data_IF_143306669480
#
_entry.id   IF_143306669480
#
_cell.length_a   1.000
_cell.length_b   1.000
_cell.length_c   1.000
_cell.angle_alpha   90.00
_cell.angle_beta   90.00
_cell.angle_gamma   90.00
#
_symmetry.space_group_name_H-M   'P 1'
#
loop_
_entity.id
_entity.type
_entity.pdbx_description
1 polymer ?
#
# COMPACT_ATOMS: atom_id res chain seq x y z
N UNK A 1 -21.15 0.98 -18.13
CA UNK A 1 -20.44 1.02 -16.96
C UNK A 1 -20.22 -0.76 -16.69
N UNK A 2 -19.11 -0.84 -16.05
CA UNK A 2 -18.36 -2.19 -15.99
C UNK A 2 -18.24 -2.18 -13.92
N UNK A 3 -18.74 -1.32 -13.58
CA UNK A 3 -18.57 -0.99 -12.08
C UNK A 3 -20.20 -0.82 -11.35
N UNK A 4 -20.31 -1.58 -10.16
CA UNK A 4 -21.73 -1.84 -9.42
C UNK A 4 -21.62 -0.43 -8.81
N UNK A 5 -22.91 -0.17 -8.94
CA UNK A 5 -23.27 1.06 -8.43
C UNK A 5 -24.19 0.91 -7.34
N UNK A 6 -24.14 1.65 -6.46
CA UNK A 6 -25.24 1.92 -4.86
C UNK A 6 -26.17 2.34 -4.92
N UNK A 7 -26.96 1.40 -6.12
CA UNK A 7 -28.87 2.37 -5.93
C UNK A 7 -29.24 2.03 -4.96
N UNK A 8 -30.40 2.81 -4.45
CA UNK A 8 -30.95 2.88 -3.42
C UNK A 8 -31.69 1.76 -2.57
N UNK A 9 -31.97 1.17 -3.24
CA UNK A 9 -32.91 -0.47 -2.72
C UNK A 9 -31.98 -1.77 -3.59
N UNK A 10 -31.91 -2.36 -3.00
CA UNK A 10 -31.68 -4.02 -3.12
C UNK A 10 -32.25 -4.24 -4.52
N UNK A 11 -33.81 -4.59 -4.58
CA UNK A 11 -33.96 -4.71 -6.11
C UNK A 11 -33.41 -3.81 -6.98
N UNK A 12 -33.10 -2.20 -6.96
CA UNK A 12 -32.72 -1.88 -8.05
C UNK A 12 -31.32 -2.10 -8.61
N UNK A 13 -30.20 -2.64 -7.25
CA UNK A 13 -29.17 -3.11 -7.50
C UNK A 13 -28.67 -4.47 -7.84
N UNK A 14 -29.88 -5.53 -7.81
CA UNK A 14 -29.69 -6.43 -8.44
C UNK A 14 -30.45 -6.53 -10.14
N UNK A 15 -31.41 -5.80 -10.38
CA UNK A 15 -31.95 -5.37 -11.54
C UNK A 15 -30.73 -4.94 -12.55
N UNK A 16 -30.08 -3.81 -11.59
CA UNK A 16 -29.05 -3.49 -12.59
C UNK A 16 -27.80 -4.07 -12.66
N UNK A 17 -27.51 -5.30 -11.95
CA UNK A 17 -26.41 -6.04 -12.12
C UNK A 17 -27.49 -7.42 -12.87
N UNK A 18 -28.21 -7.47 -13.20
CA UNK A 18 -28.67 -8.84 -14.13
C UNK A 18 -28.98 -7.99 -15.72
N UNK A 19 -29.47 -6.85 -15.72
CA UNK A 19 -29.74 -6.33 -17.14
C UNK A 19 -29.04 -5.36 -17.95
N UNK A 20 -27.60 -4.76 -16.67
CA UNK A 20 -26.81 -4.11 -17.46
C UNK A 20 -25.37 -4.60 -17.17
N UNK A 21 -25.16 -4.56 -15.73
CA UNK A 21 -23.36 -5.26 -15.61
C UNK A 21 -22.84 -6.48 -15.89
N UNK A 22 -23.47 -7.24 -15.37
CA UNK A 22 -23.37 -9.22 -16.16
C UNK A 22 -23.40 -9.28 -17.75
N UNK A 23 -24.30 -8.63 -18.77
CA UNK A 23 -24.30 -8.79 -20.18
C UNK A 23 -22.83 -7.89 -20.42
N UNK A 24 -22.34 -6.61 -19.53
CA UNK A 24 -21.43 -5.71 -20.37
C UNK A 24 -20.24 -6.87 -20.06
N UNK A 25 -20.12 -7.01 -18.52
CA UNK A 25 -19.28 -7.84 -18.19
C UNK A 25 -18.52 -8.96 -19.05
N UNK A 26 -19.44 -9.76 -19.86
CA UNK A 26 -19.39 -10.43 -20.76
C UNK A 26 -19.42 -10.01 -21.68
N UNK A 27 -19.53 -9.18 -22.04
CA UNK A 27 -18.83 -8.17 -23.55
C UNK A 27 -17.35 -7.82 -23.63
N UNK A 28 -17.35 -7.28 -22.26
CA UNK A 28 -16.30 -6.39 -22.31
C UNK A 28 -14.88 -7.27 -21.61
N UNK A 29 -15.15 -7.62 -20.87
CA UNK A 29 -13.80 -8.26 -19.89
C UNK A 29 -12.97 -9.54 -20.59
N UNK A 30 -14.07 -10.14 -21.76
CA UNK A 30 -12.70 -10.74 -22.68
C UNK A 30 -11.80 -10.23 -23.78
N UNK A 31 -12.43 -8.62 -24.31
CA UNK A 31 -11.52 -8.04 -24.43
C UNK A 31 -10.58 -7.39 -23.96
N UNK A 32 -10.40 -7.39 -23.11
CA UNK A 32 -9.50 -6.75 -22.08
C UNK A 32 -8.57 -7.31 -21.31
N UNK A 33 -9.18 -8.73 -20.75
CA UNK A 33 -8.38 -9.70 -20.06
C UNK A 33 -6.70 -10.26 -20.44
N UNK A 34 -6.58 -9.83 -21.55
CA UNK A 34 -5.22 -9.96 -22.05
C UNK A 34 -4.46 -9.19 -22.33
N UNK A 35 -4.89 -8.06 -22.26
CA UNK A 35 -4.16 -6.99 -22.14
C UNK A 35 -3.35 -6.36 -21.15
N UNK A 36 -1.48 -6.06 -21.81
CA UNK A 36 -0.73 -5.92 -21.04
C UNK A 36 -0.68 -4.48 -20.30
N UNK A 37 -0.58 -5.16 -19.08
CA UNK A 37 -1.30 -3.53 -18.10
C UNK A 37 -2.02 -4.09 -17.24
N UNK A 38 -3.25 -4.58 -17.78
CA UNK A 38 -4.26 -4.90 -16.58
C UNK A 38 -4.17 -5.97 -15.50
N UNK A 39 -4.04 -5.12 -14.48
CA UNK A 39 -3.65 -6.30 -13.32
C UNK A 39 -5.01 -6.69 -12.10
N UNK A 40 -6.09 -6.23 -12.65
CA UNK A 40 -7.09 -6.36 -11.69
C UNK A 40 -8.37 -5.73 -11.73
N UNK A 41 -9.60 -6.26 -11.89
CA UNK A 41 -11.01 -5.41 -11.84
C UNK A 41 -11.32 -5.28 -10.14
N UNK A 42 -11.83 -3.62 -10.50
CA UNK A 42 -12.43 -3.06 -9.70
C UNK A 42 -13.50 -3.36 -9.78
N UNK A 43 -14.42 -3.79 -8.79
CA UNK A 43 -15.77 -4.08 -9.03
C UNK A 43 -17.19 -2.83 -8.42
N UNK A 44 -16.28 -2.25 -7.51
CA UNK A 44 -17.30 -1.08 -6.60
C UNK A 44 -16.02 -0.34 -5.78
N UNK A 45 -16.13 0.77 -5.29
CA UNK A 45 -16.04 1.62 -4.18
C UNK A 45 -16.66 1.56 -2.73
N UNK A 46 -16.01 1.84 -1.99
CA UNK A 46 -16.70 2.37 -0.53
C UNK A 46 -17.62 1.80 -0.30
N UNK A 47 -18.29 0.30 -0.17
CA UNK A 47 -19.23 -0.36 0.07
C UNK A 47 -19.58 0.00 1.73
N UNK A 48 -20.63 -0.26 2.21
CA UNK A 48 -21.07 -0.59 3.36
C UNK A 48 -21.00 -2.52 3.08
N UNK A 49 -21.10 -3.27 4.75
CA UNK A 49 -21.15 -4.41 4.83
C UNK A 49 -22.34 -5.10 4.04
N UNK A 50 -23.38 -4.57 4.18
CA UNK A 50 -24.99 -5.18 3.43
C UNK A 50 -24.67 -5.25 1.86
N UNK A 51 -23.76 -4.51 0.94
CA UNK A 51 -23.22 -5.11 -0.64
C UNK A 51 -22.56 -6.02 -0.99
N UNK A 52 -21.65 -6.01 0.56
CA UNK A 52 -20.73 -7.45 0.25
C UNK A 52 -21.55 -8.40 -0.09
N UNK A 53 -22.61 -9.10 0.61
CA UNK A 53 -23.23 -10.48 0.08
C UNK A 53 -23.98 -10.04 -1.44
N UNK A 54 -24.21 -9.24 -1.99
CA UNK A 54 -24.66 -8.64 -3.03
C UNK A 54 -23.13 -8.92 -4.40
N UNK A 55 -22.63 -8.66 -4.08
CA UNK A 55 -21.05 -8.72 -4.91
C UNK A 55 -21.05 -10.29 -5.14
N UNK A 56 -21.50 -11.10 -4.84
CA UNK A 56 -20.56 -12.37 -4.79
C UNK A 56 -20.89 -13.15 -6.12
N UNK A 57 -22.25 -12.78 -6.78
CA UNK A 57 -22.46 -13.15 -8.61
C UNK A 57 -21.36 -12.67 -9.27
N UNK A 58 -21.29 -11.06 -9.03
CA UNK A 58 -20.30 -10.41 -9.58
C UNK A 58 -18.79 -10.80 -9.86
N UNK A 59 -18.25 -11.11 -8.20
CA UNK A 59 -16.72 -12.19 -8.00
C UNK A 59 -17.02 -12.71 -8.78
N UNK A 60 -17.77 -13.88 -8.81
CA UNK A 60 -17.55 -15.37 -9.73
C UNK A 60 -17.60 -15.05 -11.33
N UNK A 61 -18.46 -14.18 -11.76
CA UNK A 61 -18.38 -13.94 -13.08
C UNK A 61 -16.96 -13.71 -13.72
N UNK A 62 -16.36 -12.51 -12.87
CA UNK A 62 -14.89 -11.96 -13.06
C UNK A 62 -13.68 -12.82 -13.42
N UNK A 63 -14.02 -14.05 -12.10
CA UNK A 63 -12.99 -14.37 -12.27
C UNK A 63 -12.96 -15.77 -13.06
N UNK A 64 -14.50 -16.24 -13.59
CA UNK A 64 -14.89 -16.99 -14.96
C UNK A 64 -14.52 -16.65 -16.24
N UNK A 65 -14.74 -15.25 -16.22
CA UNK A 65 -14.10 -14.32 -18.03
C UNK A 65 -12.71 -13.85 -18.05
N UNK A 66 -11.96 -13.55 -16.76
CA UNK A 66 -10.41 -12.87 -16.78
C UNK A 66 -9.67 -13.49 -15.16
N UNK A 67 -9.16 -15.08 -15.23
CA UNK A 67 -8.97 -16.11 -14.18
C UNK A 67 -7.60 -15.65 -14.18
N UNK A 68 -6.86 -14.68 -14.57
CA UNK A 68 -5.43 -14.20 -14.45
C UNK A 68 -5.64 -12.77 -13.70
N UNK A 69 -6.54 -11.88 -13.81
CA UNK A 69 -6.99 -10.69 -13.15
C UNK A 69 -7.98 -10.77 -12.01
N UNK A 70 -7.61 -10.63 -10.75
CA UNK A 70 -8.32 -10.71 -9.91
C UNK A 70 -9.55 -9.70 -9.44
N UNK A 71 -10.48 -9.96 -9.31
CA UNK A 71 -11.83 -8.58 -8.71
C UNK A 71 -11.16 -7.90 -7.52
N UNK A 72 -11.27 -6.83 -7.59
CA UNK A 72 -11.03 -6.61 -6.19
C UNK A 72 -11.96 -5.29 -5.68
N UNK A 73 -12.05 -4.93 -4.75
CA UNK A 73 -12.93 -3.66 -4.71
C UNK A 73 -12.33 -2.60 -3.37
N UNK A 74 -12.47 -1.43 -3.71
CA UNK A 74 -11.68 -0.35 -3.24
C UNK A 74 -12.82 0.17 -1.37
N UNK A 75 -11.76 -0.65 -0.46
CA UNK A 75 -12.70 -0.60 0.49
C UNK A 75 -12.27 0.67 1.50
N UNK A 76 -12.52 1.84 1.81
CA UNK A 76 -12.61 2.68 2.92
C UNK A 76 -13.45 2.32 4.40
N UNK A 77 -14.62 1.41 4.31
CA UNK A 77 -14.48 0.69 5.42
C UNK A 77 -14.33 -0.42 5.94
N UNK A 78 -13.79 -0.63 7.09
CA UNK A 78 -13.41 -1.85 7.65
C UNK A 78 -14.05 -3.16 7.97
N UNK A 79 -15.17 -2.99 8.25
CA UNK A 79 -16.43 -3.38 8.56
C UNK A 79 -16.61 -4.43 7.08
N UNK A 80 -16.81 -3.54 6.26
CA UNK A 80 -16.66 -3.83 4.95
C UNK A 80 -15.84 -5.07 4.09
N UNK A 81 -14.64 -4.29 4.55
CA UNK A 81 -13.42 -5.07 4.25
C UNK A 81 -13.09 -6.66 4.83
N UNK A 82 -14.01 -6.66 5.97
CA UNK A 82 -13.71 -7.79 6.58
C UNK A 82 -14.64 -8.95 5.80
N UNK A 83 -15.97 -8.50 6.21
CA UNK A 83 -17.35 -9.25 5.72
C UNK A 83 -16.51 -9.40 3.64
N UNK A 84 -16.19 -8.82 3.30
CA UNK A 84 -15.30 -9.02 1.72
C UNK A 84 -14.43 -10.22 1.41
N UNK A 85 -13.34 -10.56 2.76
CA UNK A 85 -12.35 -11.10 2.84
C UNK A 85 -12.90 -12.41 3.37
N UNK A 86 -14.24 -12.38 3.91
CA UNK A 86 -14.46 -13.77 4.55
C UNK A 86 -15.63 -14.46 3.30
N UNK A 87 -16.79 -13.43 2.93
CA UNK A 87 -17.30 -14.24 2.03
C UNK A 87 -16.86 -14.46 0.63
N UNK A 88 -16.09 -13.09 -0.19
CA UNK A 88 -15.73 -13.31 -1.33
C UNK A 88 -14.59 -13.48 -1.77
N UNK A 89 -13.23 -13.86 -0.63
CA UNK A 89 -12.37 -14.58 -0.81
C UNK A 89 -11.39 -13.56 -1.73
N UNK A 90 -11.54 -12.19 -2.20
CA UNK A 90 -10.69 -11.38 -3.25
C UNK A 90 -9.26 -11.88 -2.48
N UNK A 91 -8.09 -12.25 -3.73
CA UNK A 91 -7.12 -12.19 -3.58
C UNK A 91 -6.16 -10.85 -3.54
N UNK A 92 -6.84 -9.59 -3.57
CA UNK A 92 -6.76 -8.70 -3.29
C UNK A 92 -7.27 -7.72 -2.57
N UNK A 93 -6.95 -7.13 -1.48
CA UNK A 93 -7.95 -5.49 -1.21
C UNK A 93 -7.39 -4.60 -1.12
N UNK A 94 -8.23 -3.62 -2.08
CA UNK A 94 -7.50 -2.03 -2.17
C UNK A 94 -8.25 -1.25 -0.85
N UNK A 95 -7.08 -0.28 -0.53
CA UNK A 95 -7.79 0.76 0.58
C UNK A 95 -7.50 2.02 0.55
N UNK A 96 -9.07 2.64 0.38
CA UNK A 96 -8.92 4.26 0.31
C UNK A 96 -9.26 4.47 1.16
N UNK A 97 -8.20 5.77 1.97
CA UNK A 97 -7.96 6.69 2.99
C UNK A 97 -7.29 8.21 2.51
N UNK A 98 -8.57 8.50 3.09
CA UNK A 98 -7.59 10.65 2.38
C UNK A 98 -7.41 10.89 4.16
N UNK A 99 -6.25 11.22 4.02
CA UNK A 99 -5.27 11.62 5.25
C UNK A 99 -4.97 13.48 5.18
N UNK A 100 -4.95 14.24 4.08
CA UNK A 100 -5.22 15.67 4.32
C UNK A 100 -6.45 16.27 4.24
N UNK A 101 -6.86 16.68 4.99
CA UNK A 101 -8.37 17.44 5.32
C UNK A 101 -7.73 19.01 5.63
N UNK A 102 -8.16 19.62 4.85
CA UNK A 102 -8.49 21.51 5.30
C UNK A 102 -9.33 21.48 7.42
N UNK A 103 -10.10 20.51 7.30
CA UNK A 103 -11.20 20.70 8.93
C UNK A 103 -11.20 19.51 9.41
N UNK A 104 -10.98 19.35 10.79
CA UNK A 104 -10.84 18.24 11.74
C UNK A 104 -11.98 17.90 11.52
N UNK A 105 -13.47 18.18 11.23
CA UNK A 105 -14.78 17.87 11.06
C UNK A 105 -14.82 16.17 9.92
N UNK A 106 -13.83 16.74 8.48
CA UNK A 106 -14.19 16.03 7.63
C UNK A 106 -12.90 14.56 7.66
N UNK A 107 -11.89 14.76 8.18
CA UNK A 107 -10.79 13.73 8.71
C UNK A 107 -9.94 14.22 9.22
N UNK A 108 -8.72 14.03 8.77
CA UNK A 108 -7.28 14.60 9.47
C UNK A 108 -6.50 15.62 9.23
N UNK A 109 -6.36 16.08 9.87
CA UNK A 109 -6.50 17.61 9.38
C UNK A 109 -4.79 18.61 10.09
N UNK A 110 -4.08 17.59 10.71
CA UNK A 110 -2.76 17.66 11.10
C UNK A 110 -1.64 16.36 10.75
N UNK A 111 -0.11 16.70 10.38
CA UNK A 111 0.34 15.54 10.27
C UNK A 111 0.15 14.64 11.25
N UNK A 112 0.12 14.57 12.48
CA UNK A 112 0.01 14.11 13.37
C UNK A 112 -1.13 12.86 13.25
N UNK A 113 -2.31 13.10 13.27
CA UNK A 113 -3.71 12.45 12.90
C UNK A 113 -3.52 12.12 11.30
N UNK A 114 -2.77 12.48 10.18
CA UNK A 114 -2.88 11.97 9.19
C UNK A 114 -1.74 11.09 9.19
N UNK A 115 -0.80 10.75 9.62
CA UNK A 115 0.31 9.66 10.08
C UNK A 115 -0.64 8.58 10.97
N UNK A 116 -1.44 9.10 12.02
CA UNK A 116 -2.20 8.26 12.84
C UNK A 116 -3.25 7.20 12.17
N UNK A 117 -4.07 7.70 10.70
CA UNK A 117 -4.94 7.25 9.92
C UNK A 117 -4.21 6.54 8.94
N UNK A 118 -2.89 6.97 8.42
CA UNK A 118 -2.44 5.91 7.72
C UNK A 118 -2.13 4.98 8.34
N UNK A 119 -1.33 4.85 9.27
CA UNK A 119 -1.04 3.35 10.48
C UNK A 119 -2.25 2.59 10.46
N UNK A 120 -3.11 2.85 10.83
CA UNK A 120 -4.74 2.47 11.04
C UNK A 120 -4.63 0.98 9.39
N UNK A 121 -3.89 1.35 8.71
CA UNK A 121 -4.29 0.14 7.32
C UNK A 121 -3.43 -0.89 8.03
N UNK A 122 -2.99 -1.06 9.08
CA UNK A 122 -2.38 -2.40 9.63
C UNK A 122 -2.81 -3.23 9.52
N UNK A 123 -4.23 -2.71 10.38
CA UNK A 123 -5.52 -3.62 10.61
C UNK A 123 -6.30 -4.44 9.20
N UNK A 124 -5.88 -3.58 8.19
CA UNK A 124 -6.58 -3.79 7.05
C UNK A 124 -5.45 -5.70 6.49
N UNK A 125 -4.34 -4.96 6.64
CA UNK A 125 -3.69 -5.83 6.69
C UNK A 125 -3.07 -7.27 7.36
N UNK A 126 -3.35 -7.20 8.82
CA UNK A 126 -3.97 -8.47 9.32
C UNK A 126 -5.19 -9.17 9.25
N UNK A 127 -6.17 -8.42 8.52
CA UNK A 127 -7.51 -9.26 8.26
C UNK A 127 -7.10 -9.80 6.67
N UNK A 128 -6.09 -9.20 6.00
CA UNK A 128 -5.65 -9.45 4.58
C UNK A 128 -4.89 -10.88 4.86
N UNK A 129 -4.43 -11.10 6.09
CA UNK A 129 -2.95 -12.14 6.16
C UNK A 129 -3.95 -13.52 6.77
N UNK A 130 -5.08 -13.08 7.75
CA UNK A 130 -5.78 -14.01 7.84
C UNK A 130 -6.86 -14.79 6.83
N UNK A 131 -6.92 -14.21 5.81
CA UNK A 131 -7.48 -14.69 4.78
C UNK A 131 -6.64 -14.93 3.01
N UNK A 132 -5.26 -14.95 3.44
CA UNK A 132 -4.62 -15.26 2.10
C UNK A 132 -4.77 -14.04 0.80
N UNK A 133 -5.31 -13.03 1.60
CA UNK A 133 -5.44 -12.04 0.42
C UNK A 133 -4.08 -10.89 0.48
N UNK A 134 -3.71 -10.03 -0.08
CA UNK A 134 -2.83 -8.94 -0.90
C UNK A 134 -3.75 -7.94 0.02
N UNK A 135 -2.99 -6.74 0.63
CA UNK A 135 -3.64 -5.36 0.86
C UNK A 135 -2.50 -4.40 -0.08
N UNK A 136 -3.57 -3.64 -1.17
CA UNK A 136 -2.95 -2.46 -1.64
C UNK A 136 -3.03 -1.05 -1.42
N UNK A 137 -2.70 -0.37 -1.03
CA UNK A 137 -2.78 1.05 -0.50
C UNK A 137 -2.87 1.64 -1.37
N UNK A 138 -4.22 2.88 -1.64
CA UNK A 138 -4.54 3.90 -2.40
C UNK A 138 -3.97 5.30 -1.74
N UNK A 139 -3.40 5.70 -1.83
CA UNK A 139 -2.24 6.75 -1.15
C UNK A 139 -2.89 8.10 -1.99
N UNK A 140 -3.00 9.40 -1.23
CA UNK A 140 -3.28 10.67 -1.74
C UNK A 140 -2.27 11.59 -2.40
N UNK A 141 -2.71 12.62 -3.76
CA UNK A 141 -1.88 13.45 -4.17
C UNK A 141 -3.21 14.50 -4.74
N UNK A 142 -4.28 14.18 -3.74
CA UNK A 142 -5.61 15.30 -4.50
C UNK A 142 -5.49 16.23 -3.40
N UNK A 143 -5.60 17.46 -3.50
CA UNK A 143 -5.70 19.01 -2.91
C UNK A 143 -6.35 19.77 -4.02
N UNK A 144 -6.99 20.60 -3.01
CA UNK A 144 -7.85 21.76 -3.50
C UNK A 144 -7.63 23.16 -2.62
N UNK A 145 -7.19 23.92 -3.41
CA UNK A 145 -6.79 25.53 -2.85
C UNK A 145 -7.36 25.73 -1.34
N UNK A 146 -6.82 26.74 -0.75
CA UNK A 146 -7.61 27.45 0.88
C UNK A 146 -8.56 28.02 0.05
N UNK A 147 -9.83 27.51 0.60
CA UNK A 147 -10.76 28.47 0.47
C UNK A 147 -11.53 28.99 1.64
N UNK A 148 -11.57 30.47 1.53
CA UNK A 148 -11.68 31.49 2.67
C UNK A 148 -12.41 30.44 4.25
N UNK A 149 -11.95 30.63 5.27
CA UNK A 149 -11.93 30.04 6.37
C UNK A 149 -13.64 30.10 6.95
N UNK A 150 -14.13 29.77 7.87
CA UNK A 150 -15.41 29.73 8.27
C UNK A 150 -15.34 30.99 8.80
N UNK A 151 -15.97 31.28 9.15
CA UNK A 151 -16.29 33.21 10.27
C UNK A 151 -17.41 32.55 10.81
N UNK A 152 -16.88 32.91 12.43
CA UNK A 152 -15.51 33.14 12.44
C UNK A 152 -14.23 32.31 12.55
N UNK A 153 -13.50 33.11 12.26
CA UNK A 153 -11.55 32.30 11.78
C UNK A 153 -11.53 30.91 12.26
N UNK A 154 -11.72 31.17 13.77
CA UNK A 154 -11.32 30.06 14.64
C UNK A 154 -11.98 28.59 14.07
N UNK A 155 -13.49 28.70 13.49
CA UNK A 155 -13.42 27.57 13.35
C UNK A 155 -12.74 26.26 11.78
N UNK A 156 -12.01 27.04 11.34
CA UNK A 156 -11.27 26.48 10.20
C UNK A 156 -12.12 26.44 8.93
N UNK A 157 -11.53 25.49 7.78
CA UNK A 157 -12.19 25.79 6.77
C UNK A 157 -13.47 24.75 6.93
N UNK A 158 -14.73 24.53 5.92
CA UNK A 158 -16.11 23.77 5.63
C UNK A 158 -15.87 22.45 5.63
N UNK A 159 -14.82 22.50 4.08
CA UNK A 159 -14.72 21.36 3.70
C UNK A 159 -13.11 21.52 2.66
N UNK A 160 -12.54 20.21 2.36
CA UNK A 160 -11.49 20.29 0.91
C UNK A 160 -10.49 19.77 1.63
N UNK A 161 -9.08 19.67 0.83
CA UNK A 161 -8.07 18.52 1.00
C UNK A 161 -7.03 19.74 0.87
N UNK A 162 -6.49 19.48 1.33
CA UNK A 162 -4.54 19.70 1.84
C UNK A 162 -3.94 19.36 0.58
N UNK A 163 -3.54 20.26 0.01
CA UNK A 163 -2.34 20.09 -0.86
C UNK A 163 -0.90 19.36 -0.40
N UNK A 164 -0.87 17.82 -0.61
CA UNK A 164 0.22 17.29 0.30
C UNK A 164 1.58 17.45 -0.33
N UNK A 165 2.03 17.95 0.70
CA UNK A 165 3.65 18.04 0.47
C UNK A 165 4.28 16.73 -0.44
N UNK A 166 5.71 17.37 -0.94
CA UNK A 166 6.26 16.43 -1.64
C UNK A 166 6.83 15.61 -0.61
N UNK A 167 7.53 15.13 0.31
CA UNK A 167 7.66 14.32 1.66
C UNK A 167 6.43 13.79 2.24
N UNK A 168 5.31 14.41 2.09
CA UNK A 168 4.22 13.35 2.64
C UNK A 168 3.11 12.67 1.89
N UNK A 169 3.98 12.68 0.40
CA UNK A 169 4.00 11.83 -0.85
C UNK A 169 4.63 10.63 -0.60
N UNK A 170 5.88 10.85 -0.35
CA UNK A 170 6.70 9.88 0.33
C UNK A 170 6.22 9.34 1.02
N UNK A 171 6.18 9.77 2.39
CA UNK A 171 5.69 9.44 3.94
C UNK A 171 4.74 8.25 3.59
N UNK A 172 3.69 8.71 2.81
CA UNK A 172 2.15 7.94 2.58
C UNK A 172 2.71 6.70 2.22
N UNK A 173 3.66 6.41 0.95
CA UNK A 173 4.05 5.45 0.52
C UNK A 173 5.15 3.94 1.61
N UNK A 174 6.25 5.13 2.23
CA UNK A 174 6.43 4.09 2.76
C UNK A 174 6.29 3.70 4.33
N UNK A 175 5.48 4.53 4.63
CA UNK A 175 4.28 3.87 5.65
C UNK A 175 3.67 2.76 5.81
N UNK A 176 3.14 2.77 4.32
CA UNK A 176 2.20 2.09 4.01
C UNK A 176 2.88 0.25 3.59
N UNK A 177 3.79 0.55 3.01
CA UNK A 177 4.71 -0.49 2.95
C UNK A 177 5.25 -1.24 4.22
N UNK A 178 5.95 0.06 5.33
CA UNK A 178 6.48 -0.96 6.60
C UNK A 178 5.14 -1.16 7.25
N UNK A 179 3.90 -0.87 7.10
CA UNK A 179 2.84 -1.58 7.60
C UNK A 179 2.00 -3.00 6.92
N UNK A 180 2.65 -3.70 5.73
CA UNK A 180 2.72 -4.41 5.55
C UNK A 180 2.10 -4.45 4.33
N UNK A 181 1.93 -3.01 3.25
CA UNK A 181 0.99 -3.03 2.16
C UNK A 181 2.09 -3.94 0.72
N UNK A 182 1.65 -4.70 0.28
CA UNK A 182 2.12 -4.97 -0.88
C UNK A 182 2.12 -4.24 -2.00
N UNK A 183 1.05 -3.09 -2.13
CA UNK A 183 0.95 -2.32 -3.63
C UNK A 183 0.85 -1.45 -3.11
N UNK A 184 0.63 -0.29 -4.18
CA UNK A 184 0.79 0.84 -3.70
C UNK A 184 0.01 1.42 -5.01
N UNK A 185 -0.86 2.83 -5.40
CA UNK A 185 -0.97 3.43 -6.46
C UNK A 185 -1.46 4.79 -5.69
N UNK A 186 -1.53 5.63 -6.73
CA UNK A 186 -1.87 7.15 -6.03
C UNK A 186 -3.39 7.53 -6.43
N UNK A 187 -4.25 8.32 -5.62
CA UNK A 187 -5.18 9.04 -6.63
C UNK A 187 -5.11 10.10 -5.76
N UNK A 188 -4.71 11.77 -7.24
CA UNK A 188 -5.49 10.87 -8.34
C UNK A 188 -4.31 11.85 -9.09
N UNK A 189 -4.35 11.01 -10.55
CA UNK A 189 -3.07 11.33 -11.47
C UNK A 189 -2.92 12.85 -11.98
N UNK A 190 -4.07 13.41 -12.18
CA UNK A 190 -4.63 14.43 -12.98
C UNK A 190 -5.88 15.17 -12.62
N UNK A 191 -6.08 16.23 -12.25
CA UNK A 191 -6.76 17.12 -11.91
C UNK A 191 -8.12 17.42 -12.86
N UNK A 192 -9.12 17.14 -12.42
CA UNK A 192 -10.32 17.25 -13.47
C UNK A 192 -10.99 18.78 -13.27
N UNK A 193 -10.38 19.81 -12.74
CA UNK A 193 -10.50 21.20 -13.01
C UNK A 193 -8.82 21.80 -12.71
N UNK A 194 -8.98 22.97 -13.15
CA UNK A 194 -7.91 23.71 -13.59
C UNK A 194 -7.25 24.39 -11.54
N UNK A 195 -8.17 24.22 -10.58
CA UNK A 195 -7.70 24.85 -9.82
C UNK A 195 -7.22 23.73 -8.39
N UNK A 196 -7.83 21.75 -9.11
CA UNK A 196 -7.09 21.10 -8.22
C UNK A 196 -5.84 20.88 -8.34
N UNK A 197 -5.21 20.70 -7.18
CA UNK A 197 -4.07 19.84 -7.42
C UNK A 197 -4.13 18.66 -7.09
N UNK A 198 -3.23 17.81 -7.64
CA UNK A 198 -2.77 16.08 -7.67
C UNK A 198 -1.53 15.62 -8.18
N UNK A 199 -1.27 14.33 -8.59
CA UNK A 199 0.23 14.47 -9.15
C UNK A 199 0.77 15.66 -10.15
N UNK A 200 0.07 15.33 -11.23
CA UNK A 200 0.14 16.47 -12.79
C UNK A 200 0.05 17.80 -12.29
N UNK A 201 0.28 18.58 -13.28
CA UNK A 201 -0.96 19.85 -13.13
C UNK A 201 -2.03 19.20 -14.24
N UNK A 202 -2.85 20.42 -14.66
CA UNK A 202 -3.66 20.56 -15.32
C UNK A 202 -3.22 20.56 -16.86
N UNK A 203 -2.40 20.84 -16.74
CA UNK A 203 -1.85 20.88 -18.60
C UNK A 203 -0.51 19.67 -19.04
N UNK A 204 -0.27 18.82 -17.90
CA UNK A 204 0.38 17.87 -18.04
C UNK A 204 1.53 17.93 -17.54
N UNK A 205 1.94 19.06 -16.98
CA UNK A 205 3.72 19.47 -16.37
C UNK A 205 3.43 18.68 -15.41
N UNK A 206 5.53 18.19 -15.19
CA UNK A 206 5.14 17.32 -13.97
C UNK A 206 5.42 18.56 -12.59
N UNK A 207 5.26 17.96 -11.36
CA UNK A 207 4.78 18.80 -10.07
C UNK A 207 5.96 18.23 -8.95
N UNK A 208 6.03 18.97 -8.05
CA UNK A 208 7.11 18.73 -7.09
C UNK A 208 6.27 17.32 -6.52
N UNK A 209 5.21 17.44 -6.55
CA UNK A 209 4.39 15.47 -6.21
C UNK A 209 4.69 14.57 -7.09
N UNK A 210 4.52 14.34 -8.65
CA UNK A 210 4.68 13.94 -9.50
C UNK A 210 6.31 13.25 -9.25
N UNK A 211 7.36 14.35 -9.26
CA UNK A 211 8.88 14.51 -8.73
C UNK A 211 8.80 13.13 -7.69
N UNK A 212 8.18 13.47 -6.40
CA UNK A 212 8.68 12.83 -5.26
C UNK A 212 7.77 11.36 -5.25
N UNK A 213 6.84 11.53 -5.85
CA UNK A 213 5.95 9.96 -6.43
C UNK A 213 7.01 9.49 -7.10
N UNK A 214 7.94 9.17 -7.60
CA UNK A 214 8.85 8.84 -9.27
C UNK A 214 9.95 8.69 -7.96
N UNK A 215 10.48 9.32 -7.24
CA UNK A 215 11.55 9.23 -6.22
C UNK A 215 11.22 7.82 -5.47
N UNK A 216 10.19 8.00 -5.08
CA UNK A 216 9.09 6.46 -4.27
C UNK A 216 9.32 5.14 -5.03
N UNK A 217 8.95 5.45 -6.39
CA UNK A 217 8.77 4.46 -6.62
C UNK A 217 10.06 3.98 -7.50
N UNK A 218 10.67 4.34 -7.67
CA UNK A 218 12.64 4.15 -8.37
C UNK A 218 12.95 3.58 -6.73
N UNK A 219 12.60 3.55 -5.93
CA UNK A 219 13.46 3.64 -4.37
C UNK A 219 12.68 1.66 -4.16
N UNK A 220 11.52 2.03 -4.17
CA UNK A 220 10.50 0.51 -3.98
C UNK A 220 10.71 -0.37 -5.17
N UNK A 221 10.80 -0.02 -6.75
CA UNK A 221 11.35 -0.74 -7.51
C UNK A 221 12.13 -1.81 -7.61
N UNK A 222 13.41 -1.62 -7.11
CA UNK A 222 14.33 -2.11 -6.85
C UNK A 222 14.23 -2.86 -5.76
N UNK A 223 13.24 -3.14 -4.63
CA UNK A 223 13.02 -4.21 -3.45
C UNK A 223 11.80 -4.95 -3.55
N UNK A 224 10.74 -4.36 -4.36
CA UNK A 224 9.25 -4.93 -4.69
C UNK A 224 9.59 -6.59 -4.98
N UNK A 225 10.53 -7.01 -5.51
CA UNK A 225 10.46 -8.30 -5.70
C UNK A 225 10.81 -9.27 -4.33
N UNK A 226 11.29 -8.77 -3.22
CA UNK A 226 11.56 -9.37 -2.08
C UNK A 226 10.27 -8.82 -1.17
N UNK A 227 10.02 -7.44 -1.30
CA UNK A 227 8.91 -6.50 0.03
C UNK A 227 7.20 -7.60 -0.61
N UNK A 228 7.28 -8.18 -1.83
CA UNK A 228 6.22 -8.70 -2.18
C UNK A 228 5.97 -10.65 -1.52
N UNK A 229 7.20 -11.00 -1.09
CA UNK A 229 7.23 -12.07 -0.44
C UNK A 229 7.97 -12.19 0.80
N UNK A 230 7.48 -10.93 1.58
CA UNK A 230 7.55 -10.70 2.78
C UNK A 230 6.10 -10.90 3.62
N UNK A 231 6.50 -10.88 4.98
CA UNK A 231 5.42 -10.64 5.51
C UNK A 231 6.03 -10.30 6.83
N UNK A 232 5.34 -9.52 7.46
CA UNK A 232 5.03 -8.67 8.60
C UNK A 232 5.22 -9.60 10.14
N UNK A 233 6.59 -9.46 10.22
CA UNK A 233 6.47 -10.15 11.95
C UNK A 233 6.42 -9.02 12.93
N UNK A 234 5.36 -9.59 13.23
CA UNK A 234 4.78 -9.01 15.00
C UNK A 234 5.41 -9.37 15.75
N UNK A 235 6.31 -9.76 16.45
CA UNK A 235 7.48 -10.43 17.06
C UNK A 235 8.57 -9.38 17.22
N UNK A 236 8.56 -8.56 16.85
CA UNK A 236 9.54 -7.31 16.32
C UNK A 236 10.31 -6.95 18.05
N UNK A 237 9.31 -6.86 18.71
CA UNK A 237 9.38 -6.38 20.37
C UNK A 237 10.59 -6.86 20.80
N UNK A 238 11.71 -5.98 21.05
CA UNK A 238 13.08 -6.53 21.27
C UNK A 238 14.02 -6.96 20.25
N UNK A 239 13.50 -6.81 18.84
CA UNK A 239 14.77 -7.13 18.10
C UNK A 239 15.21 -5.91 17.80
N UNK A 240 14.14 -5.16 17.09
CA UNK A 240 14.63 -3.71 16.56
C UNK A 240 14.30 -2.37 17.37
N UNK A 241 14.70 -1.65 17.79
CA UNK A 241 14.15 -0.39 17.93
C UNK A 241 14.96 0.90 17.22
N UNK A 242 13.85 2.24 17.59
CA UNK A 242 14.82 3.48 16.86
C UNK A 242 14.89 4.27 17.99
N UNK A 243 15.75 5.31 17.35
CA UNK A 243 15.93 6.31 18.66
C UNK A 243 15.20 7.62 18.67
N UNK A 244 14.59 7.56 17.72
CA UNK A 244 13.35 8.57 17.27
C UNK A 244 11.93 8.12 17.08
N UNK A 245 11.04 8.57 18.01
CA UNK A 245 9.59 8.07 17.85
C UNK A 245 9.12 8.40 16.27
N UNK A 246 9.66 9.53 15.31
CA UNK A 246 9.51 9.63 14.48
C UNK A 246 9.70 8.95 13.02
N UNK A 247 11.07 7.91 13.47
CA UNK A 247 10.43 6.66 12.49
C UNK A 247 10.60 5.43 13.31
N UNK A 248 9.78 4.47 12.21
CA UNK A 248 9.23 3.06 12.39
C UNK A 248 10.05 2.52 12.02
N UNK A 249 10.52 1.25 12.74
CA UNK A 249 11.30 0.28 12.15
C UNK A 249 10.19 -1.32 12.63
N UNK A 250 9.74 -1.34 11.61
CA UNK A 250 9.35 -2.96 11.56
C UNK A 250 9.48 -4.23 10.98
N UNK A 251 9.69 -5.32 11.35
CA UNK A 251 10.77 -6.69 11.14
C UNK A 251 9.73 -7.28 10.35
N UNK A 252 10.28 -8.22 9.10
CA UNK A 252 9.55 -8.57 8.44
C UNK A 252 10.50 -10.32 7.75
N UNK A 253 9.63 -11.68 8.10
CA UNK A 253 10.11 -12.31 7.52
C UNK A 253 9.74 -13.12 6.36
N UNK A 254 10.43 -14.04 5.16
CA UNK A 254 10.01 -14.64 4.27
C UNK A 254 8.90 -15.24 4.60
N UNK A 255 7.80 -15.28 3.57
CA UNK A 255 6.56 -15.94 4.02
C UNK A 255 6.67 -17.53 3.54
N UNK A 256 6.30 -18.23 4.38
CA UNK A 256 6.21 -19.54 4.48
C UNK A 256 6.52 -20.35 2.59
N UNK A 257 4.64 -19.54 1.93
CA UNK A 257 4.66 -20.51 0.55
C UNK A 257 5.05 -19.34 -0.17
N UNK A 258 6.25 -18.63 -0.36
CA UNK A 258 6.74 -18.08 -1.37
C UNK A 258 7.71 -19.01 -2.28
N UNK A 259 7.69 -19.75 -2.52
CA UNK A 259 7.83 -20.79 -3.50
C UNK A 259 6.64 -20.41 -4.38
N UNK A 260 7.18 -20.29 -5.99
CA UNK A 260 6.20 -19.62 -6.64
C UNK A 260 4.95 -21.00 -7.09
N UNK A 261 5.38 -21.75 -6.42
CA UNK A 261 4.20 -23.12 -6.56
C UNK A 261 2.89 -22.94 -6.49
N UNK A 262 2.48 -22.01 -5.21
CA UNK A 262 1.26 -22.41 -4.48
C UNK A 262 0.81 -23.50 -3.54
N UNK A 263 1.64 -24.39 -3.82
CA UNK A 263 1.93 -25.20 -2.48
C UNK A 263 2.49 -25.10 -1.38
N UNK A 264 2.03 -25.57 -0.31
CA UNK A 264 2.90 -25.30 1.16
C UNK A 264 4.04 -25.88 1.00
N UNK A 265 5.28 -25.06 1.85
CA UNK A 265 6.68 -25.40 1.34
C UNK A 265 6.65 -26.43 2.46
N UNK A 266 6.72 -27.75 1.83
CA UNK A 266 7.41 -28.79 2.31
C UNK A 266 8.49 -28.12 3.10
N UNK A 267 8.67 -28.39 3.99
CA UNK A 267 9.81 -27.80 5.27
C UNK A 267 11.23 -28.53 4.73
N UNK A 268 11.88 -27.94 3.39
CA UNK A 268 13.11 -28.22 3.58
C UNK A 268 14.02 -27.80 4.53
N UNK A 269 13.96 -28.07 5.53
CA UNK A 269 14.88 -27.75 6.87
C UNK A 269 16.46 -27.73 6.04
N UNK A 270 17.15 -26.42 6.11
CA UNK A 270 18.42 -25.81 6.22
C UNK A 270 18.57 -26.79 7.57
N UNK A 271 19.87 -27.60 7.82
CA UNK A 271 20.66 -27.65 8.68
C UNK A 271 21.60 -26.86 8.97
N UNK A 272 20.92 -26.04 9.00
CA UNK A 272 21.98 -24.44 9.67
C UNK A 272 21.62 -24.42 11.14
N UNK A 273 22.35 -23.83 12.38
CA UNK A 273 22.09 -23.44 13.56
C UNK A 273 21.84 -21.70 13.81
N UNK A 274 22.25 -21.31 12.02
CA UNK A 274 22.03 -19.72 12.28
C UNK A 274 20.15 -19.29 11.99
N UNK A 275 20.14 -18.82 12.95
CA UNK A 275 18.91 -18.01 12.97
C UNK A 275 18.33 -17.19 11.26
N UNK A 276 17.43 -17.72 10.96
CA UNK A 276 16.56 -16.78 9.55
C UNK A 276 16.92 -15.60 9.50
N UNK A 277 17.04 -15.16 8.03
CA UNK A 277 17.74 -13.79 7.79
C UNK A 277 16.61 -13.04 8.08
N UNK A 278 16.42 -12.11 8.72
CA UNK A 278 15.11 -10.83 9.27
C UNK A 278 15.52 -9.81 8.09
N UNK A 279 14.04 -9.15 7.79
CA UNK A 279 14.42 -8.01 7.17
C UNK A 279 13.49 -6.83 8.21
N UNK A 280 14.07 -5.67 7.95
CA UNK A 280 13.47 -4.52 8.61
C UNK A 280 12.99 -3.52 7.15
N UNK A 281 11.89 -2.66 7.80
CA UNK A 281 11.48 -1.82 7.16
C UNK A 281 11.40 -0.64 7.99
N UNK A 282 12.35 0.55 7.45
CA UNK A 282 12.02 2.15 7.96
C UNK A 282 11.36 2.56 7.30
N UNK A 283 10.51 3.75 8.20
CA UNK A 283 9.90 4.43 7.45
C UNK A 283 9.92 6.17 8.10
N UNK A 284 9.79 6.74 7.73
CA UNK A 284 10.03 8.42 8.17
C UNK A 284 8.15 8.75 8.09
N UNK A 285 8.13 9.21 9.44
CA UNK A 285 6.79 9.73 9.91
C UNK A 285 6.52 10.89 10.21
N UNK A 286 7.67 11.82 9.00
CA UNK A 286 7.53 13.18 9.04
C UNK A 286 8.15 13.58 7.67
N UNK A 287 6.79 13.88 6.80
CA UNK A 287 6.89 14.34 5.29
C UNK A 287 7.85 15.72 5.02
N UNK A 288 7.94 16.34 6.15
CA UNK A 288 8.84 17.82 6.31
C UNK A 288 10.34 18.14 6.48
N UNK A 289 10.66 17.08 7.41
CA UNK A 289 11.95 17.21 8.05
C UNK A 289 12.88 16.26 8.10
N UNK A 290 14.01 15.78 7.31
CA UNK A 290 15.01 14.81 7.79
C UNK A 290 15.00 14.86 9.20
N UNK A 291 15.22 13.15 9.00
CA UNK A 291 14.91 12.40 10.80
C UNK A 291 16.28 11.53 11.02
N UNK A 292 17.06 12.18 12.14
CA UNK A 292 17.89 11.62 12.63
C UNK A 292 17.81 10.86 13.63
N UNK A 293 18.28 9.51 13.80
CA UNK A 293 18.15 8.49 15.11
C UNK A 293 18.86 7.13 14.90
N UNK A 294 19.58 6.51 15.82
CA UNK A 294 20.46 5.43 16.13
C UNK A 294 18.85 3.99 15.63
N UNK A 295 19.53 3.61 15.23
CA UNK A 295 18.77 2.11 14.90
C UNK A 295 19.80 0.90 15.95
N UNK A 296 18.97 0.39 16.59
CA UNK A 296 19.36 -1.03 17.32
C UNK A 296 18.36 -2.06 17.03
N UNK A 297 19.59 -3.30 17.02
CA UNK A 297 19.34 -4.21 16.62
C UNK A 297 19.88 -5.87 17.79
N UNK A 298 19.17 -6.62 18.36
CA UNK A 298 19.57 -7.40 19.43
C UNK A 298 20.10 -8.81 18.44
N UNK A 299 21.15 -8.53 17.96
CA UNK A 299 21.51 -9.64 17.08
C UNK A 299 23.24 -9.12 16.88
N UNK A 300 24.52 -9.87 16.51
CA UNK A 300 25.46 -10.41 16.01
C UNK A 300 25.75 -10.32 14.86
N UNK A 301 24.25 -10.37 13.81
CA UNK A 301 24.67 -10.54 12.35
C UNK A 301 24.72 -9.35 12.04
N UNK A 302 25.20 -9.37 10.48
CA UNK A 302 25.09 -8.27 10.17
C UNK A 302 24.01 -7.31 9.48
N UNK A 303 24.42 -5.74 9.17
CA UNK A 303 23.18 -5.26 8.75
C UNK A 303 23.50 -4.54 7.34
N UNK A 304 22.38 -5.19 6.73
CA UNK A 304 22.66 -4.97 4.88
C UNK A 304 21.60 -3.65 4.58
N UNK A 305 22.05 -2.66 3.92
CA UNK A 305 20.55 -2.08 3.30
C UNK A 305 20.54 -2.30 1.83
N UNK A 306 19.49 -2.60 1.57
CA UNK A 306 19.06 -3.23 0.28
C UNK A 306 18.68 -2.21 -0.84
N UNK A 307 18.64 -1.49 -0.71
CA UNK A 307 18.01 -0.24 -1.90
C UNK A 307 20.01 0.14 -2.31
N UNK A 308 20.68 0.68 -1.43
CA UNK A 308 21.98 1.12 -1.71
C UNK A 308 23.27 0.17 -1.97
N UNK A 309 22.41 -1.39 -1.95
CA UNK A 309 23.37 -2.51 -1.51
C UNK A 309 24.69 -2.54 -0.79
N UNK A 310 24.58 -1.88 0.18
CA UNK A 310 25.93 -1.81 0.78
C UNK A 310 25.71 -2.55 2.42
N UNK A 311 26.67 -2.87 3.01
CA UNK A 311 26.85 -3.34 4.55
C UNK A 311 26.57 -2.18 5.41
N UNK A 312 26.01 -1.68 6.29
CA UNK A 312 26.01 -0.65 7.23
C UNK A 312 26.20 -1.18 8.82
N UNK A 313 26.28 -2.57 8.90
CA UNK A 313 26.62 -2.96 9.98
C UNK A 313 27.49 -1.88 11.58
N UNK A 314 28.22 -1.05 11.06
CA UNK A 314 28.72 -0.10 11.55
C UNK A 314 28.45 1.13 11.63
N UNK A 315 27.46 1.63 11.21
CA UNK A 315 26.67 3.03 10.63
C UNK A 315 25.37 2.92 10.98
N UNK A 316 25.21 2.18 12.24
CA UNK A 316 23.65 2.26 12.95
C UNK A 316 23.52 3.32 13.86
N UNK A 317 24.15 4.06 13.72
CA UNK A 317 24.31 5.67 14.66
C UNK A 317 24.01 6.67 13.84
N UNK A 318 23.43 7.48 14.03
CA UNK A 318 22.89 9.05 13.26
C UNK A 318 22.55 8.55 12.05
N UNK A 319 21.89 7.40 12.05
CA UNK A 319 21.19 7.38 10.63
C UNK A 319 20.06 8.40 10.11
N UNK A 320 20.20 8.76 8.99
CA UNK A 320 19.20 9.51 8.51
C UNK A 320 18.32 9.33 7.49
N UNK A 321 17.10 9.43 7.58
CA UNK A 321 15.92 9.45 6.48
C UNK A 321 15.65 10.55 5.96
N UNK A 322 15.67 11.08 4.72
CA UNK A 322 14.62 12.40 3.96
C UNK A 322 13.88 12.45 5.04
N UNK A 323 12.63 13.58 4.32
CA UNK A 323 11.85 14.11 4.70
C UNK A 323 10.67 12.84 3.61
N UNK A 324 9.90 11.90 4.42
CA UNK A 324 8.76 10.97 4.10
C UNK A 324 9.74 9.59 3.42
N UNK A 325 11.15 9.81 3.63
CA UNK A 325 11.70 8.20 3.20
C UNK A 325 11.44 7.04 3.88
N UNK A 326 11.86 6.02 3.53
CA UNK A 326 12.21 4.93 4.07
C UNK A 326 13.57 3.81 3.41
N UNK A 327 13.84 2.66 3.93
CA UNK A 327 14.56 1.53 3.63
C UNK A 327 14.22 0.14 4.14
N UNK A 328 14.68 -0.19 3.42
CA UNK A 328 14.44 -1.77 3.31
C UNK A 328 15.92 -2.27 3.87
N UNK A 329 16.32 -3.49 5.30
CA UNK A 329 17.30 -3.23 5.01
C UNK A 329 17.38 -4.91 5.40
N UNK A 330 18.45 -5.78 5.39
CA UNK A 330 18.54 -7.19 6.00
C UNK A 330 19.25 -7.53 6.77
N UNK A 331 18.77 -8.12 8.26
CA UNK A 331 19.84 -9.02 9.03
C UNK A 331 20.12 -10.38 9.04
N UNK A 332 21.57 -10.52 8.97
CA UNK A 332 21.52 -11.88 8.42
C UNK A 332 22.93 -12.44 8.08
N UNK A 333 23.65 -13.22 7.33
CA UNK A 333 25.07 -13.09 6.68
C UNK A 333 25.32 -12.70 5.23
N UNK A 334 26.38 -12.73 4.84
CA UNK A 334 27.01 -12.53 3.58
C UNK A 334 26.07 -12.93 2.45
N UNK A 335 26.06 -14.27 2.72
CA UNK A 335 25.35 -15.24 1.58
C UNK A 335 23.64 -15.20 1.97
N UNK A 336 22.99 -14.66 2.40
CA UNK A 336 21.60 -14.42 2.93
C UNK A 336 21.50 -12.86 1.97
N UNK A 337 22.68 -11.74 2.26
CA UNK A 337 22.58 -10.77 1.33
C UNK A 337 22.79 -10.80 -0.24
N UNK A 338 23.15 -11.74 -0.72
CA UNK A 338 24.03 -11.86 -2.18
C UNK A 338 22.41 -12.82 -2.49
N UNK A 339 21.95 -13.54 -1.95
CA UNK A 339 20.90 -14.61 -2.52
C UNK A 339 19.65 -13.42 -2.65
N UNK A 340 19.35 -12.47 -1.44
CA UNK A 340 18.61 -11.70 -1.98
C UNK A 340 18.73 -10.83 -2.84
N UNK A 341 20.05 -10.35 -3.16
CA UNK A 341 20.19 -9.04 -3.71
C UNK A 341 19.79 -9.80 -5.33
N UNK A 342 20.05 -11.40 -5.64
CA UNK A 342 19.96 -12.28 -6.75
C UNK A 342 18.52 -12.63 -7.23
N UNK A 343 17.64 -12.43 -5.83
CA UNK A 343 16.36 -12.80 -6.30
C UNK A 343 15.88 -11.09 -6.97
N UNK A 344 16.03 -10.21 -5.83
CA UNK A 344 16.10 -9.12 -6.62
C UNK A 344 16.13 -8.66 -7.95
N UNK A 345 17.07 -9.06 -8.66
CA UNK A 345 17.74 -8.86 -9.66
C UNK A 345 16.93 -9.90 -10.84
N UNK A 346 16.56 -10.79 -10.35
CA UNK A 346 16.02 -12.31 -11.80
C UNK A 346 14.79 -11.72 -11.69
N UNK A 347 14.10 -10.84 -11.06
CA UNK A 347 12.56 -10.21 -11.51
C UNK A 347 12.49 -9.45 -12.42
N UNK A 348 13.90 -8.05 -12.18
CA UNK A 348 13.51 -7.07 -12.98
C UNK A 348 13.92 -7.47 -14.07
N UNK A 349 14.39 -8.58 -15.03
CA UNK A 349 14.85 -8.94 -16.04
C UNK A 349 13.61 -9.57 -17.26
N UNK A 350 12.20 -9.41 -16.23
CA UNK A 350 11.37 -10.51 -16.82
C UNK A 350 10.70 -9.00 -17.24
N UNK A 351 10.35 -8.18 -17.43
CA UNK A 351 9.45 -7.06 -17.19
C UNK A 351 10.15 -6.25 -18.29
N UNK A 352 11.11 -6.14 -18.88
CA UNK A 352 11.28 -5.70 -20.34
C UNK A 352 11.09 -6.60 -21.15
#
# INVERSE_FOLDING_TARGET
ALYYLHLATRTARLQSYERVLAPRAKEWIPKFRDRWGLAAWSLTEEITPEIVAELGPYYRLVRELAPNQPPTVLHNNFPAALADLKQNRPAVITHDFYPFFWSPRSGPSNPRRSVAALRAGSRFYKACREHWASLWMMVQAWGTPERRPLDPPHYGYRTGMRTPEPGEIKLQGWVSVAEGATGLFFYAALPSRPEEHQLWDFGWKETARTRAAGELFEQLQRVAPLLCRLERDYAEAGFVSTSNPKVIAHTFVRRKDSDNTGRPAEQTRRPSDLPPARYIVLASLDGFEPQRFNLSVQTDQRVFDLISRRDITDQLTDMVLPPGEGRVLLVGSRDDFHQTCRLIDSDGTRSQ
#
